data_IF_270978264194
#
_entry.id   IF_270978264194
#
_cell.length_a   1.000
_cell.length_b   1.000
_cell.length_c   1.000
_cell.angle_alpha   90.00
_cell.angle_beta   90.00
_cell.angle_gamma   90.00
#
_symmetry.space_group_name_H-M   'P 1'
#
loop_
_entity.id
_entity.type
_entity.pdbx_description
1 polymer ?
#
# COMPACT_ATOMS: atom_id res chain seq x y z
N UNK A 1 0.99 27.63 8.64
CA UNK A 1 1.79 26.39 9.57
C UNK A 1 3.31 26.51 9.62
N UNK A 2 3.73 26.55 10.64
CA UNK A 2 5.55 26.48 10.29
C UNK A 2 6.12 24.97 10.52
N UNK A 3 6.22 25.32 9.45
CA UNK A 3 7.21 23.12 8.81
C UNK A 3 8.32 23.44 10.35
N UNK A 4 7.52 22.29 11.35
CA UNK A 4 8.40 21.83 12.69
C UNK A 4 9.72 21.12 12.59
N UNK A 5 9.73 20.76 11.31
CA UNK A 5 11.33 19.88 10.64
C UNK A 5 12.13 20.76 9.39
N UNK A 6 12.53 21.01 8.79
CA UNK A 6 13.24 21.31 7.64
C UNK A 6 13.57 19.80 7.15
N UNK A 7 13.05 18.94 6.45
CA UNK A 7 13.45 17.52 5.58
C UNK A 7 14.60 17.32 5.73
N UNK A 8 15.83 17.96 5.19
CA UNK A 8 17.35 18.51 5.14
C UNK A 8 18.11 17.92 6.41
N UNK A 9 17.75 18.47 7.62
CA UNK A 9 18.41 17.93 8.94
C UNK A 9 18.51 17.28 9.94
N UNK A 10 17.54 16.63 9.23
CA UNK A 10 17.12 14.62 10.32
C UNK A 10 18.39 13.70 9.08
N UNK A 11 18.64 12.86 9.55
CA UNK A 11 19.49 11.68 9.34
C UNK A 11 18.52 10.42 9.81
N UNK A 12 17.54 10.15 9.00
CA UNK A 12 16.54 9.25 9.74
C UNK A 12 16.94 7.71 9.65
N UNK A 13 18.62 7.56 9.19
CA UNK A 13 19.34 6.38 9.49
C UNK A 13 19.84 6.24 10.88
N UNK A 14 19.86 6.95 11.87
CA UNK A 14 20.93 6.64 12.91
C UNK A 14 20.23 5.74 13.98
N UNK A 15 20.53 5.05 14.33
CA UNK A 15 19.77 4.23 15.93
C UNK A 15 19.85 5.18 16.61
N UNK A 16 18.42 5.18 17.00
CA UNK A 16 18.33 5.89 18.88
C UNK A 16 17.53 7.25 18.28
N UNK A 17 17.69 7.75 17.04
CA UNK A 17 17.20 9.19 16.68
C UNK A 17 15.50 9.21 16.73
N UNK A 18 14.72 8.46 16.92
CA UNK A 18 13.43 8.51 17.52
C UNK A 18 13.31 8.70 19.13
N UNK A 19 14.08 8.30 19.91
CA UNK A 19 14.00 8.39 21.31
C UNK A 19 15.05 10.16 21.35
N UNK A 20 16.05 10.45 20.95
CA UNK A 20 16.56 11.44 20.94
C UNK A 20 15.39 12.75 20.47
N UNK A 21 14.61 12.47 19.71
CA UNK A 21 13.59 13.05 19.57
C UNK A 21 12.03 13.33 20.43
N UNK A 22 12.10 12.13 21.30
CA UNK A 22 10.92 12.16 21.58
C UNK A 22 11.27 13.55 23.33
N UNK A 23 12.69 12.99 23.32
CA UNK A 23 13.12 13.21 24.57
C UNK A 23 13.56 15.22 24.55
N UNK A 24 13.80 15.64 23.56
CA UNK A 24 13.89 17.04 23.37
C UNK A 24 12.06 17.77 22.97
N UNK A 25 11.32 16.87 23.16
CA UNK A 25 10.02 17.55 22.84
C UNK A 25 9.22 18.49 24.41
N UNK A 26 9.24 19.23 23.95
CA UNK A 26 8.19 20.30 24.85
C UNK A 26 6.80 19.75 25.25
N UNK A 27 6.54 19.43 26.63
CA UNK A 27 5.57 19.16 26.94
C UNK A 27 3.80 20.00 26.67
N UNK A 28 4.16 20.77 25.78
CA UNK A 28 3.01 20.93 24.63
C UNK A 28 3.09 19.92 23.34
N UNK A 29 4.19 20.17 22.70
CA UNK A 29 4.18 18.77 21.96
C UNK A 29 3.81 17.57 22.17
N UNK A 30 4.48 17.37 23.25
CA UNK A 30 4.05 15.98 23.29
C UNK A 30 2.41 15.61 23.75
N UNK A 31 1.68 17.06 24.55
CA UNK A 31 0.45 17.30 24.73
C UNK A 31 -0.49 17.35 23.10
N UNK A 32 0.16 17.89 22.34
CA UNK A 32 -0.49 17.92 20.35
C UNK A 32 -0.28 16.30 20.26
N UNK A 33 0.58 15.54 20.53
CA UNK A 33 1.04 14.33 19.85
C UNK A 33 -0.24 13.28 20.23
N UNK A 34 -0.53 13.49 22.04
CA UNK A 34 -0.75 12.70 22.61
C UNK A 34 -2.53 12.85 22.26
N UNK A 35 -2.58 14.26 21.99
CA UNK A 35 -4.48 14.53 21.30
C UNK A 35 -4.49 13.99 19.94
N UNK A 36 -3.87 13.83 18.99
CA UNK A 36 -3.22 13.37 17.53
C UNK A 36 -4.17 11.80 17.80
N UNK A 37 -2.95 11.15 18.83
CA UNK A 37 -2.91 9.78 19.00
C UNK A 37 -4.86 9.40 18.89
N UNK A 38 -4.99 9.85 20.28
CA UNK A 38 -6.51 9.97 21.08
C UNK A 38 -7.87 10.16 20.10
N UNK A 39 -7.07 10.98 19.23
CA UNK A 39 -8.19 11.29 17.83
C UNK A 39 -8.47 9.95 17.07
N UNK A 40 -7.72 9.93 16.43
CA UNK A 40 -6.99 8.42 15.71
C UNK A 40 -7.46 7.43 16.27
N UNK A 41 -7.52 6.89 17.30
CA UNK A 41 -8.07 5.91 18.25
C UNK A 41 -9.85 5.99 18.47
N UNK A 42 -10.13 7.63 18.72
CA UNK A 42 -11.76 7.45 18.45
C UNK A 42 -12.18 7.23 16.99
N UNK A 43 -11.40 7.67 16.36
CA UNK A 43 -12.08 7.61 14.68
C UNK A 43 -12.36 5.99 14.57
N UNK A 44 -10.86 4.72 14.80
CA UNK A 44 -10.70 3.82 14.65
C UNK A 44 -11.88 2.73 15.44
N UNK A 45 -12.07 3.54 16.31
CA UNK A 45 -13.72 2.47 17.20
C UNK A 45 -14.44 3.43 16.71
N UNK A 46 -15.29 4.58 16.14
CA UNK A 46 -16.26 5.03 15.96
C UNK A 46 -16.27 4.65 14.34
N UNK A 47 -15.18 3.87 13.56
CA UNK A 47 -15.50 3.11 11.92
C UNK A 47 -15.84 1.48 11.93
N UNK A 48 -15.47 1.28 13.62
CA UNK A 48 -15.78 -0.21 13.69
C UNK A 48 -16.72 -0.82 12.39
N UNK A 49 -16.73 -1.99 11.77
CA UNK A 49 -17.60 -2.28 10.54
C UNK A 49 -17.19 -1.77 9.32
N UNK A 50 -16.17 -0.63 9.23
CA UNK A 50 -15.96 -0.28 8.06
C UNK A 50 -14.93 -0.64 7.23
N UNK A 51 -14.51 -0.59 6.34
CA UNK A 51 -13.54 -1.52 5.64
C UNK A 51 -11.97 -0.67 5.88
N UNK A 52 -11.30 -1.39 5.51
CA UNK A 52 -9.97 -1.08 5.86
C UNK A 52 -9.36 0.18 5.26
N UNK A 53 -9.96 0.67 4.11
CA UNK A 53 -9.71 1.74 3.09
C UNK A 53 -10.54 2.70 3.44
N UNK A 54 -11.71 2.40 4.13
CA UNK A 54 -12.48 3.63 4.87
C UNK A 54 -11.79 3.90 6.04
N UNK A 55 -11.25 3.31 6.68
CA UNK A 55 -10.84 3.70 8.06
C UNK A 55 -9.01 4.78 7.53
N UNK A 56 -8.69 4.06 6.97
CA UNK A 56 -7.44 4.58 6.74
C UNK A 56 -7.79 6.25 5.54
N UNK A 57 -9.03 6.29 4.82
CA UNK A 57 -9.42 7.36 4.27
C UNK A 57 -9.62 8.67 5.70
N UNK A 58 -10.59 7.76 6.38
CA UNK A 58 -10.71 8.99 7.78
C UNK A 58 -9.35 9.05 7.93
N UNK A 59 -8.25 8.76 8.72
CA UNK A 59 -6.95 9.01 8.83
C UNK A 59 -6.28 9.92 8.40
N UNK A 60 -6.14 9.95 7.00
CA UNK A 60 -5.28 10.63 5.92
C UNK A 60 -6.60 12.08 6.04
N UNK A 61 -7.95 12.09 5.53
CA UNK A 61 -8.67 13.08 5.68
C UNK A 61 -8.46 13.89 7.31
N UNK A 62 -8.05 13.42 8.10
CA UNK A 62 -8.01 14.05 9.46
C UNK A 62 -6.69 14.72 9.84
N UNK A 63 -5.47 13.56 9.31
CA UNK A 63 -4.39 14.21 9.30
C UNK A 63 -3.83 15.27 8.59
N UNK A 64 -4.19 15.17 7.28
CA UNK A 64 -3.87 16.30 6.24
C UNK A 64 -4.81 17.32 5.80
N UNK A 65 -6.02 16.98 6.18
CA UNK A 65 -6.52 18.50 6.37
C UNK A 65 -7.41 19.08 7.12
N UNK A 66 -8.19 17.73 7.99
CA UNK A 66 -9.21 18.06 9.01
C UNK A 66 -8.40 18.36 10.66
N UNK A 67 -7.29 18.53 10.93
CA UNK A 67 -6.61 18.52 11.95
C UNK A 67 -7.15 19.29 12.82
N UNK A 68 -7.58 20.82 11.99
CA UNK A 68 -7.73 22.21 12.94
C UNK A 68 -9.37 21.89 13.28
N UNK A 69 -10.04 21.14 12.90
CA UNK A 69 -11.67 20.82 13.09
C UNK A 69 -11.76 19.79 13.87
N UNK A 70 -10.53 19.28 14.62
CA UNK A 70 -10.78 17.91 15.96
C UNK A 70 -10.77 18.51 17.05
N UNK A 71 -10.70 19.99 17.11
CA UNK A 71 -11.15 20.24 18.97
C UNK A 71 -12.49 20.87 18.41
N UNK A 72 -12.78 20.81 17.91
CA UNK A 72 -14.49 20.97 17.37
C UNK A 72 -15.29 20.27 18.34
N UNK A 73 -16.41 20.20 18.88
CA UNK A 73 -17.35 19.18 19.66
C UNK A 73 -17.72 18.32 18.45
N UNK A 74 -17.78 16.76 17.97
CA UNK A 74 -18.58 15.82 17.39
C UNK A 74 -17.88 15.66 16.26
N UNK A 75 -16.37 16.17 16.66
CA UNK A 75 -15.92 16.01 14.85
C UNK A 75 -15.46 14.64 14.81
N UNK A 76 -15.18 14.10 15.43
CA UNK A 76 -15.48 12.17 14.91
C UNK A 76 -16.47 11.75 14.28
N UNK A 77 -17.81 12.07 15.02
CA UNK A 77 -18.91 11.52 14.07
C UNK A 77 -19.34 12.13 13.28
N UNK A 78 -18.62 13.88 13.18
CA UNK A 78 -19.33 14.41 11.51
C UNK A 78 -18.48 13.68 10.69
N UNK A 79 -17.19 13.39 10.84
CA UNK A 79 -16.07 12.42 9.98
C UNK A 79 -16.66 11.21 9.49
N UNK A 80 -16.74 10.31 10.33
CA UNK A 80 -17.44 8.99 10.28
C UNK A 80 -18.81 9.32 9.34
N UNK A 81 -19.83 10.02 9.64
CA UNK A 81 -21.06 10.40 9.21
C UNK A 81 -20.77 11.04 7.23
N UNK A 82 -19.13 10.88 7.46
CA UNK A 82 -19.37 11.52 6.07
C UNK A 82 -19.00 10.49 4.85
N UNK A 83 -18.60 8.85 5.62
CA UNK A 83 -18.36 7.76 4.87
C UNK A 83 -19.95 6.83 4.64
N UNK A 84 -20.24 6.61 3.40
CA UNK A 84 -21.40 5.46 2.92
C UNK A 84 -20.61 4.52 2.12
N UNK A 85 -21.26 3.18 2.10
CA UNK A 85 -21.10 1.97 1.31
C UNK A 85 -21.06 2.10 -0.33
N UNK A 86 -19.63 1.64 -0.47
CA UNK A 86 -20.01 1.53 -2.21
C UNK A 86 -19.77 3.59 -2.56
N UNK A 87 -19.20 4.27 -1.60
CA UNK A 87 -19.06 5.80 -1.68
C UNK A 87 -17.22 5.39 -2.94
N UNK A 88 -17.53 6.60 -4.20
CA UNK A 88 -16.80 7.14 -4.62
C UNK A 88 -15.80 7.99 -3.77
N UNK A 89 -14.05 8.37 -4.11
CA UNK A 89 -13.57 9.32 -3.37
C UNK A 89 -14.22 10.41 -3.68
N UNK A 90 -14.12 10.68 -5.08
CA UNK A 90 -15.14 12.14 -5.37
C UNK A 90 -16.57 12.48 -4.28
N UNK A 91 -17.07 11.43 -4.09
CA UNK A 91 -18.48 11.37 -3.31
C UNK A 91 -18.15 11.90 -2.03
N UNK A 92 -17.08 10.84 -1.53
CA UNK A 92 -16.42 11.21 -0.22
C UNK A 92 -16.03 12.66 -0.01
N UNK A 93 -15.28 13.16 -0.90
CA UNK A 93 -14.51 14.58 -0.19
C UNK A 93 -15.57 15.58 -0.81
N UNK A 94 -16.86 15.44 -1.84
CA UNK A 94 -17.76 15.93 -1.88
C UNK A 94 -18.50 16.61 -0.46
N UNK A 95 -18.44 15.03 0.01
CA UNK A 95 -19.47 14.90 1.58
C UNK A 95 -18.91 15.91 2.81
N UNK A 96 -17.48 15.66 2.61
CA UNK A 96 -16.45 16.19 3.56
C UNK A 96 -16.21 17.76 3.35
N UNK A 97 -16.02 18.25 2.30
CA UNK A 97 -16.22 19.57 1.70
C UNK A 97 -17.68 20.47 1.86
N UNK A 98 -18.23 19.72 1.91
CA UNK A 98 -19.82 19.92 2.54
C UNK A 98 -20.05 20.43 4.23
N UNK A 99 -19.55 19.42 4.74
CA UNK A 99 -19.80 19.61 6.02
C UNK A 99 -19.09 20.05 6.73
N UNK A 100 -17.48 20.22 6.29
CA UNK A 100 -16.13 20.72 6.94
C UNK A 100 -16.36 22.05 6.06
N UNK A 101 -16.82 22.51 5.24
CA UNK A 101 -16.62 23.75 4.16
C UNK A 101 -15.14 24.22 4.63
N UNK A 102 -14.92 22.86 3.71
CA UNK A 102 -13.04 22.73 2.83
C UNK A 102 -13.22 22.63 1.25
N UNK A 103 -12.46 22.71 0.82
CA UNK A 103 -12.33 23.00 -1.01
C UNK A 103 -11.37 21.88 -1.13
N UNK A 104 -11.29 20.70 -0.66
CA UNK A 104 -10.41 19.59 -1.34
C UNK A 104 -10.98 18.79 -2.46
N UNK A 105 -9.39 18.45 -3.27
CA UNK A 105 -9.45 18.19 -4.25
C UNK A 105 -9.92 16.72 -4.32
N UNK A 106 -10.39 15.97 -5.09
CA UNK A 106 -10.62 14.33 -4.97
C UNK A 106 -9.13 13.78 -5.61
N UNK A 107 -8.45 14.71 -6.67
CA UNK A 107 -7.51 13.84 -7.70
C UNK A 107 -6.51 14.05 -6.34
N UNK A 108 -5.94 15.30 -5.48
CA UNK A 108 -5.14 15.15 -5.06
C UNK A 108 -5.62 14.08 -3.27
N UNK A 109 -6.52 13.48 -3.42
CA UNK A 109 -7.06 12.93 -2.04
C UNK A 109 -6.74 11.62 -2.48
N UNK A 110 -7.10 11.09 -3.63
CA UNK A 110 -6.67 9.89 -4.06
C UNK A 110 -5.16 9.26 -4.33
N UNK A 111 -4.34 10.66 -5.23
CA UNK A 111 -3.01 10.80 -5.28
C UNK A 111 -2.76 10.49 -4.03
N UNK A 112 -2.96 10.50 -2.57
CA UNK A 112 -2.26 10.61 -1.17
C UNK A 112 -2.95 8.96 -0.77
N UNK A 113 -4.21 8.70 -0.77
CA UNK A 113 -4.61 7.49 -0.50
C UNK A 113 -3.30 6.33 -1.56
N UNK A 114 -3.25 6.29 -2.40
CA UNK A 114 -2.56 5.57 -3.36
C UNK A 114 -0.95 5.78 -2.87
N UNK A 115 -0.45 6.92 -2.50
CA UNK A 115 0.97 6.91 -2.36
C UNK A 115 1.87 6.07 -1.91
N UNK A 116 1.32 4.95 -0.90
CA UNK A 116 2.01 4.19 -0.42
C UNK A 116 2.30 2.79 -1.83
N UNK A 117 1.33 3.02 -2.24
CA UNK A 117 1.36 1.74 -3.70
C UNK A 117 1.84 2.36 -5.16
N UNK A 118 1.72 3.48 -4.84
CA UNK A 118 3.10 4.52 -5.82
C UNK A 118 4.36 4.37 -5.67
N UNK A 119 5.17 4.35 -4.38
CA UNK A 119 6.51 3.91 -3.59
C UNK A 119 6.70 2.70 -4.27
N UNK A 120 6.23 1.31 -3.58
CA UNK A 120 6.55 0.04 -4.07
C UNK A 120 6.19 0.05 -5.92
N UNK A 121 5.47 0.91 -6.22
CA UNK A 121 5.45 0.78 -7.85
C UNK A 121 6.82 1.27 -8.31
N UNK A 122 7.63 2.60 -7.90
CA UNK A 122 8.54 3.32 -8.12
C UNK A 122 10.34 2.69 -7.67
N UNK A 123 9.94 1.91 -6.34
CA UNK A 123 10.58 1.04 -6.39
C UNK A 123 11.06 0.07 -7.67
N UNK A 124 10.02 -0.79 -7.79
CA UNK A 124 10.19 -1.35 -8.90
C UNK A 124 10.53 -0.90 -10.60
N UNK A 125 10.29 -0.04 -10.75
CA UNK A 125 10.20 1.06 -12.09
C UNK A 125 11.78 1.10 -11.71
N UNK A 126 12.52 1.23 -11.12
CA UNK A 126 14.03 1.37 -11.01
C UNK A 126 14.97 0.18 -11.07
N UNK A 127 13.72 -1.07 -11.09
CA UNK A 127 14.74 -2.27 -11.48
C UNK A 127 14.80 -2.54 -12.79
N UNK A 128 14.24 -2.03 -13.46
CA UNK A 128 13.87 -2.60 -14.96
C UNK A 128 15.26 -2.50 -15.66
N UNK A 129 15.30 -4.00 -16.30
CA UNK A 129 16.12 -4.03 -17.07
C UNK A 129 17.23 -4.98 -16.18
N UNK A 130 17.38 -4.91 -14.82
CA UNK A 130 18.40 -5.82 -14.28
C UNK A 130 18.06 -7.59 -14.59
N UNK A 131 19.07 -7.89 -15.19
CA UNK A 131 18.71 -9.39 -15.28
C UNK A 131 19.35 -10.57 -14.34
N UNK A 132 19.28 -11.97 -13.80
CA UNK A 132 19.76 -12.54 -13.15
C UNK A 132 19.33 -12.58 -11.93
N UNK A 133 18.77 -11.49 -11.05
CA UNK A 133 17.88 -10.98 -10.06
C UNK A 133 18.98 -10.94 -9.31
N UNK A 134 20.58 -11.29 -8.83
CA UNK A 134 21.38 -11.54 -7.78
C UNK A 134 21.03 -10.44 -6.68
N UNK A 135 20.58 -9.34 -6.80
CA UNK A 135 20.04 -8.71 -5.71
C UNK A 135 19.37 -8.97 -5.13
N UNK A 136 18.36 -9.65 -5.53
CA UNK A 136 17.08 -10.21 -5.01
C UNK A 136 17.22 -11.05 -3.94
N UNK A 137 17.68 -12.38 -4.76
CA UNK A 137 17.42 -13.43 -4.43
C UNK A 137 18.90 -13.65 -3.47
N UNK A 138 20.10 -13.15 -3.65
CA UNK A 138 21.18 -12.94 -2.47
C UNK A 138 20.61 -12.21 -1.33
N UNK A 139 20.13 -11.07 -0.86
CA UNK A 139 19.24 -10.06 -0.16
C UNK A 139 18.36 -11.17 0.80
N UNK A 140 17.44 -12.29 -0.15
CA UNK A 140 16.93 -13.19 0.49
C UNK A 140 17.62 -14.13 1.21
N UNK A 141 18.87 -14.61 0.81
CA UNK A 141 19.62 -15.06 2.22
C UNK A 141 20.41 -16.87 0.98
N UNK A 142 19.88 -16.29 -0.43
CA UNK A 142 20.09 -17.60 -1.25
C UNK A 142 21.34 -17.96 -1.54
N UNK A 143 22.23 -18.31 -2.01
CA UNK A 143 23.50 -19.19 -1.69
C UNK A 143 23.75 -19.03 -3.69
N UNK A 144 22.99 -18.83 -4.13
CA UNK A 144 22.87 -19.14 -5.57
C UNK A 144 21.74 -18.78 -6.28
N UNK A 145 21.55 -18.09 -7.81
CA UNK A 145 20.40 -18.37 -8.29
C UNK A 145 19.07 -19.16 -7.85
N UNK A 146 17.87 -18.59 -7.83
CA UNK A 146 16.73 -19.42 -7.76
C UNK A 146 15.81 -18.73 -8.31
N UNK A 147 14.83 -19.23 -8.58
CA UNK A 147 13.50 -18.34 -9.04
C UNK A 147 13.29 -17.58 -8.27
N UNK A 148 13.35 -15.69 -8.92
CA UNK A 148 13.36 -14.95 -7.88
C UNK A 148 12.79 -13.86 -8.49
N UNK A 149 11.27 -14.30 -8.59
CA UNK A 149 9.85 -13.32 -8.96
C UNK A 149 9.42 -12.51 -7.48
N UNK A 150 9.45 -13.92 -6.72
CA UNK A 150 8.72 -13.66 -5.16
C UNK A 150 10.19 -13.15 -4.35
N UNK A 151 11.05 -13.37 -4.55
CA UNK A 151 12.30 -12.64 -4.26
C UNK A 151 12.36 -11.13 -4.03
N UNK A 152 12.12 -10.92 -5.41
CA UNK A 152 12.74 -9.42 -6.06
C UNK A 152 10.64 -8.71 -5.63
N UNK A 153 9.56 -9.19 -5.24
CA UNK A 153 8.48 -8.42 -4.61
C UNK A 153 9.11 -8.29 -3.08
N UNK A 154 9.27 -9.23 -2.55
CA UNK A 154 10.09 -8.97 -1.32
C UNK A 154 10.67 -7.74 -1.19
N UNK A 155 11.90 -7.91 -2.04
CA UNK A 155 12.62 -6.62 -1.74
C UNK A 155 12.47 -5.64 -2.12
N UNK A 156 11.22 -5.37 -2.85
CA UNK A 156 10.43 -3.88 -3.31
C UNK A 156 10.06 -3.51 -2.31
N UNK A 157 9.34 -4.64 -1.45
CA UNK A 157 8.72 -4.63 -0.25
C UNK A 157 9.51 -4.31 0.71
N UNK A 158 10.41 -4.61 1.04
CA UNK A 158 11.45 -4.49 1.97
C UNK A 158 12.26 -2.97 1.91
N UNK A 159 12.28 -2.36 0.53
CA UNK A 159 12.98 -0.98 0.71
C UNK A 159 11.83 -0.14 1.09
N UNK A 160 10.32 -0.07 0.65
CA UNK A 160 9.29 0.52 1.17
C UNK A 160 9.18 0.34 3.18
N UNK A 161 10.14 -0.57 3.33
CA UNK A 161 9.43 -0.62 4.63
C UNK A 161 8.55 -1.54 5.10
N UNK A 162 7.66 -2.10 4.05
CA UNK A 162 6.31 -2.56 3.83
C UNK A 162 6.58 -4.04 5.18
N UNK A 163 7.83 -4.80 4.53
CA UNK A 163 7.92 -5.84 5.70
C UNK A 163 7.89 -5.52 7.12
N UNK A 164 8.46 -4.88 7.69
CA UNK A 164 8.31 -4.48 9.16
C UNK A 164 7.14 -4.08 9.51
N UNK A 165 6.59 -3.16 8.57
CA UNK A 165 4.90 -2.70 8.60
C UNK A 165 3.61 -3.73 8.72
N UNK A 166 4.39 -5.05 8.34
CA UNK A 166 3.41 -6.01 7.69
C UNK A 166 1.56 -5.82 7.07
N UNK A 167 2.63 -4.89 6.16
CA UNK A 167 1.81 -4.74 4.90
C UNK A 167 1.76 -5.72 3.73
N UNK A 168 3.25 -6.36 3.26
CA UNK A 168 3.33 -6.83 2.40
C UNK A 168 4.39 -7.87 3.30
N UNK A 169 3.96 -9.35 2.80
CA UNK A 169 4.93 -10.16 3.71
C UNK A 169 6.33 -10.36 3.00
N UNK A 170 7.48 -11.42 3.60
CA UNK A 170 8.66 -11.33 3.22
C UNK A 170 8.33 -13.09 2.67
N UNK A 171 8.67 -13.54 1.19
CA UNK A 171 8.63 -14.50 0.87
C UNK A 171 9.10 -14.72 -0.18
N UNK A 172 9.39 -16.29 -0.65
CA UNK A 172 10.12 -16.65 -1.72
C UNK A 172 9.30 -17.70 -2.22
N UNK A 173 8.85 -17.84 -2.29
CA UNK A 173 7.29 -18.79 -2.84
C UNK A 173 6.31 -18.19 -3.33
N UNK A 174 5.48 -18.30 -4.46
CA UNK A 174 4.59 -17.27 -4.85
C UNK A 174 3.00 -17.89 -3.69
N UNK A 175 2.79 -19.19 -3.62
CA UNK A 175 2.07 -19.86 -2.45
C UNK A 175 1.92 -18.67 -1.43
N UNK A 176 3.13 -18.70 -1.07
CA UNK A 176 3.39 -18.41 0.59
C UNK A 176 2.85 -16.81 0.69
N UNK A 177 2.87 -15.88 -0.76
CA UNK A 177 2.29 -15.05 -0.91
C UNK A 177 0.69 -15.09 -0.65
N UNK A 178 0.26 -15.70 -1.31
CA UNK A 178 -1.41 -15.80 -1.74
C UNK A 178 -1.78 -16.19 -0.92
N UNK A 179 -1.39 -17.16 0.09
CA UNK A 179 -2.43 -17.61 1.52
C UNK A 179 -1.97 -16.29 2.16
N UNK A 180 -0.67 -15.73 2.64
CA UNK A 180 -0.80 -14.74 3.38
C UNK A 180 -2.01 -13.48 3.05
N UNK A 181 -2.27 -12.95 2.13
CA UNK A 181 -3.16 -12.07 1.31
C UNK A 181 -4.31 -12.46 1.90
N UNK A 182 -4.77 -13.49 1.38
CA UNK A 182 -6.06 -14.64 1.43
C UNK A 182 -6.61 -14.52 3.07
N UNK A 183 -5.34 -14.80 4.01
CA UNK A 183 -5.49 -14.88 5.44
C UNK A 183 -5.79 -13.64 6.49
N UNK A 184 -5.61 -12.62 5.48
CA UNK A 184 -5.44 -10.64 5.99
C UNK A 184 -7.07 -10.46 5.67
N UNK A 185 -8.02 -11.29 4.44
CA UNK A 185 -8.57 -10.89 3.81
C UNK A 185 -8.70 -9.75 2.94
N UNK A 186 -7.16 -9.74 2.56
CA UNK A 186 -6.24 -8.90 1.64
C UNK A 186 -6.66 -9.32 -0.06
N UNK A 187 -7.57 -9.76 -0.24
CA UNK A 187 -7.14 -10.86 -1.39
C UNK A 187 -8.53 -10.33 -2.70
N UNK A 188 -8.22 -10.40 -3.83
CA UNK A 188 -8.79 -9.69 -5.07
C UNK A 188 -8.62 -11.26 -6.19
N UNK A 189 -10.25 -11.60 -6.60
CA UNK A 189 -10.03 -12.75 -7.50
C UNK A 189 -9.40 -12.34 -9.01
N UNK A 190 -8.80 -12.87 -9.69
CA UNK A 190 -8.68 -12.63 -10.86
C UNK A 190 -8.91 -12.07 -11.68
N UNK A 191 -10.57 -11.35 -12.07
CA UNK A 191 -11.04 -11.29 -13.12
C UNK A 191 -11.71 -10.00 -12.21
N UNK A 192 -11.39 -9.77 -10.76
CA UNK A 192 -11.53 -8.14 -10.68
C UNK A 192 -10.56 -6.66 -10.98
N UNK A 193 -10.96 -5.80 -11.55
CA UNK A 193 -9.61 -5.05 -11.80
C UNK A 193 -8.99 -4.35 -10.48
N UNK A 194 -7.61 -4.41 -10.43
CA UNK A 194 -6.72 -4.01 -9.38
C UNK A 194 -6.55 -2.83 -9.77
N UNK A 195 -6.08 -1.99 -8.40
CA UNK A 195 -5.60 -0.75 -8.36
C UNK A 195 -3.57 -1.12 -8.27
N UNK A 196 -2.99 0.02 -8.67
CA UNK A 196 -1.59 0.35 -8.85
C UNK A 196 -0.87 0.26 -7.69
N UNK A 197 0.15 -1.11 -7.48
CA UNK A 197 0.53 -1.64 -6.44
C UNK A 197 -0.03 -2.61 -5.72
N UNK A 198 -1.07 -3.01 -6.32
CA UNK A 198 -0.98 -4.69 -6.04
C UNK A 198 -0.35 -5.38 -6.23
N UNK A 199 -0.41 -6.50 -5.62
CA UNK A 199 0.28 -7.98 -5.81
C UNK A 199 -0.05 -8.74 -6.82
N UNK A 200 0.30 -9.17 -8.11
CA UNK A 200 -0.48 -9.56 -9.18
C UNK A 200 -0.06 -11.36 -8.85
N UNK A 201 -0.72 -12.38 -9.14
CA UNK A 201 -0.40 -13.76 -8.91
C UNK A 201 -0.43 -14.17 -10.20
N UNK A 202 -0.07 -15.11 -10.77
CA UNK A 202 -0.63 -16.27 -11.89
C UNK A 202 -0.37 -17.69 -11.12
N UNK A 203 -1.58 -18.27 -12.11
CA UNK A 203 -1.25 -19.47 -12.29
C UNK A 203 -1.54 -19.99 -13.94
N UNK A 204 -0.23 -20.55 -13.90
CA UNK A 204 0.18 -20.60 -15.78
C UNK A 204 -0.80 -22.30 -16.04
N UNK A 205 -1.32 -22.53 -17.25
CA UNK A 205 -1.16 -24.12 -17.29
C UNK A 205 -0.20 -24.49 -17.91
N UNK A 206 -0.29 -25.65 -17.39
CA UNK A 206 0.36 -27.41 -17.44
C UNK A 206 1.03 -27.70 -19.24
N UNK A 207 1.50 -28.19 -19.51
CA UNK A 207 1.69 -28.81 -20.72
C UNK A 207 0.47 -29.83 -21.45
N UNK A 208 -0.46 -29.73 -20.59
CA UNK A 208 -2.02 -30.19 -20.83
C UNK A 208 -2.78 -29.35 -20.80
N UNK A 209 -2.44 -27.94 -20.73
CA UNK A 209 -3.70 -26.90 -20.43
C UNK A 209 -4.28 -26.61 -19.15
N UNK A 210 -4.04 -27.36 -17.84
CA UNK A 210 -4.38 -27.45 -16.62
C UNK A 210 -3.44 -26.43 -15.94
N UNK A 211 -4.45 -26.04 -15.10
CA UNK A 211 -4.20 -24.75 -14.25
C UNK A 211 -4.41 -25.58 -12.74
N UNK A 212 -3.51 -25.78 -11.98
CA UNK A 212 -3.55 -26.25 -10.59
C UNK A 212 -4.23 -26.06 -9.45
N UNK A 213 -4.10 -24.38 -9.51
CA UNK A 213 -4.79 -23.32 -8.39
C UNK A 213 -3.48 -22.81 -7.56
N UNK A 214 -2.33 -23.21 -8.22
CA UNK A 214 -1.18 -23.12 -7.20
C UNK A 214 -0.45 -21.70 -8.29
N UNK A 215 0.16 -21.05 -7.45
CA UNK A 215 0.65 -19.34 -7.94
C UNK A 215 2.46 -20.09 -8.22
N UNK A 216 2.19 -20.04 -9.75
CA UNK A 216 3.56 -19.76 -10.38
C UNK A 216 4.88 -19.03 -10.50
N UNK A 217 4.03 -17.13 -10.53
CA UNK A 217 4.22 -16.36 -10.57
C UNK A 217 3.52 -15.04 -10.22
N UNK A 218 4.65 -14.64 -9.61
CA UNK A 218 4.43 -12.98 -8.96
C UNK A 218 4.84 -11.60 -9.83
N UNK A 219 3.93 -10.80 -9.55
CA UNK A 219 4.45 -9.63 -9.85
C UNK A 219 4.31 -7.90 -9.10
N UNK A 220 4.23 -7.11 -9.66
CA UNK A 220 3.60 -5.73 -9.33
C UNK A 220 3.10 -5.11 -10.32
N UNK A 221 1.83 -4.80 -9.94
CA UNK A 221 0.46 -3.85 -10.61
C UNK A 221 1.06 -2.82 -10.93
N UNK A 222 1.65 -2.27 -11.97
CA UNK A 222 2.09 -0.58 -12.28
C UNK A 222 0.69 0.39 -12.76
N UNK A 223 0.50 -0.29 -13.52
CA UNK A 223 -1.08 0.20 -13.36
C UNK A 223 -2.48 -0.52 -14.41
N UNK A 224 -3.54 0.27 -14.33
CA UNK A 224 -4.41 0.08 -15.13
C UNK A 224 -4.96 0.56 -16.49
N UNK A 225 -4.71 0.31 -17.49
CA UNK A 225 -5.07 1.41 -18.49
C UNK A 225 -5.63 0.51 -19.27
N UNK A 226 -6.90 1.09 -20.66
CA UNK A 226 -7.48 0.39 -21.99
C UNK A 226 -7.92 -0.82 -21.29
N UNK A 227 -8.31 -1.41 -20.11
CA UNK A 227 -8.82 -2.57 -20.38
C UNK A 227 -7.39 -3.83 -19.66
N UNK A 228 -6.25 -3.18 -19.26
CA UNK A 228 -5.18 -4.04 -19.35
C UNK A 228 -4.54 -3.99 -17.74
N UNK A 229 -3.90 -4.62 -17.29
CA UNK A 229 -3.14 -4.64 -16.27
C UNK A 229 -1.72 -4.05 -16.42
N UNK A 230 -1.33 -3.67 -16.31
CA UNK A 230 0.59 -3.54 -16.82
C UNK A 230 0.77 -3.75 -15.47
N UNK A 231 2.60 -4.71 -15.56
CA UNK A 231 2.89 -4.85 -14.35
C UNK A 231 4.22 -5.11 -14.50
N UNK A 232 4.97 -5.01 -13.26
CA UNK A 232 6.65 -5.43 -13.42
C UNK A 232 6.96 -6.03 -12.66
N UNK A 233 7.75 -6.90 -12.71
CA UNK A 233 7.72 -8.55 -13.25
C UNK A 233 9.67 -8.79 -13.02
N UNK A 234 9.83 -9.47 -11.54
CA UNK A 234 11.34 -10.03 -11.59
C UNK A 234 10.88 -11.61 -12.10
N UNK A 235 12.07 -12.44 -12.78
CA UNK A 235 12.41 -13.39 -13.57
C UNK A 235 11.11 -13.51 -14.76
N UNK A 236 11.13 -12.43 -14.85
CA UNK A 236 10.63 -12.14 -16.70
C UNK A 236 11.14 -12.95 -17.56
N UNK A 237 11.86 -13.82 -17.98
CA UNK A 237 12.70 -14.72 -18.94
C UNK A 237 14.47 -13.85 -18.40
N UNK A 238 14.32 -14.10 -16.75
CA UNK A 238 15.62 -13.83 -16.53
C UNK A 238 15.78 -12.62 -16.20
N UNK A 239 14.65 -11.84 -16.22
CA UNK A 239 14.70 -10.62 -16.07
C UNK A 239 14.12 -9.88 -15.50
N UNK A 240 14.11 -8.43 -14.80
CA UNK A 240 12.98 -7.55 -14.33
C UNK A 240 12.31 -6.73 -15.45
N UNK A 241 11.21 -6.80 -15.78
CA UNK A 241 10.63 -6.65 -17.12
C UNK A 241 8.75 -5.96 -16.77
N UNK A 242 8.52 -5.10 -18.13
CA UNK A 242 7.78 -4.45 -17.79
C UNK A 242 6.11 -5.64 -18.68
N UNK A 243 5.20 -6.35 -18.24
CA UNK A 243 4.21 -7.12 -18.72
C UNK A 243 3.04 -6.12 -18.73
N UNK A 244 2.16 -6.82 -19.68
CA UNK A 244 0.69 -6.29 -19.52
C UNK A 244 -0.28 -7.50 -20.10
N UNK A 245 -1.93 -7.84 -19.30
CA UNK A 245 -2.51 -8.50 -19.55
C UNK A 245 -3.74 -8.05 -19.48
N UNK A 246 -4.81 -8.38 -19.95
CA UNK A 246 -6.16 -8.40 -20.20
C UNK A 246 -6.87 -8.53 -18.93
N UNK A 247 -7.67 -7.58 -18.62
CA UNK A 247 -8.32 -7.90 -17.14
C UNK A 247 -8.48 -8.78 -17.19
N UNK A 248 -8.84 -9.52 -16.04
CA UNK A 248 -9.78 -11.12 -15.96
C UNK A 248 -9.11 -12.45 -17.14
N UNK A 249 -7.98 -11.78 -17.11
CA UNK A 249 -6.85 -13.13 -18.35
C UNK A 249 -6.95 -14.52 -17.42
N UNK A 250 -6.90 -15.29 -18.03
CA UNK A 250 -7.60 -16.62 -16.79
C UNK A 250 -6.17 -17.24 -16.55
N UNK A 251 -5.06 -16.58 -16.95
CA UNK A 251 -3.65 -17.24 -16.34
C UNK A 251 -3.64 -16.15 -14.74
N UNK A 252 -4.31 -14.98 -14.24
CA UNK A 252 -4.21 -14.68 -13.20
C UNK A 252 -5.44 -14.89 -12.10
N UNK A 253 -4.48 -15.75 -11.11
CA UNK A 253 -5.35 -16.27 -9.72
C UNK A 253 -5.76 -15.10 -9.42
N UNK A 254 -4.97 -14.29 -8.70
CA UNK A 254 -5.77 -13.01 -7.98
C UNK A 254 -4.89 -12.16 -7.79
N UNK A 255 -5.05 -11.15 -6.98
CA UNK A 255 -4.28 -9.95 -6.52
C UNK A 255 -3.97 -9.63 -4.86
N UNK A 256 -3.09 -9.73 -4.35
CA UNK A 256 -2.56 -9.09 -3.05
C UNK A 256 -3.01 -7.84 -2.96
N UNK A 257 -3.86 -7.21 -1.89
CA UNK A 257 -4.17 -6.11 -2.05
C UNK A 257 -3.06 -5.27 -0.90
N UNK A 258 -2.31 -4.70 -0.74
CA UNK A 258 -1.22 -3.80 0.44
C UNK A 258 -2.22 -3.01 0.66
N UNK A 259 -2.31 -2.91 2.25
CA UNK A 259 -3.29 -1.71 2.74
C UNK A 259 -2.17 -1.43 3.93
N UNK A 260 -1.71 -0.23 4.18
CA UNK A 260 -0.66 0.59 5.12
C UNK A 260 -1.39 1.19 6.19
#
# INVERSE_FOLDING_TARGET
MASFFSRDDIDFSAPGLVNDVIDNLTPEQIGELQFVEDTVKALHSAMTGRTPEQIKAAEVLYILALSEYSKEPGFVAKLVGCFADGQTDEQLIAEVNAVFGTDLDPEDFSAIMNYANHQLVEVAKAQLGNVGGEPYWSWYGFPSRVEWCACFVSWCANQCGYIDKGVIPRFSGCDTGVNWFKNKGQWLEGSATPDSGCIIFFDWPDEYGVQDGSSDHVGIVEKVEGGRVYTIEGNSGDACERNSYPIGNYQILGYGTPML
#
